data_IF_721785348671
#
_entry.id   IF_721785348671
#
_cell.length_a   1.000
_cell.length_b   1.000
_cell.length_c   1.000
_cell.angle_alpha   90.00
_cell.angle_beta   90.00
_cell.angle_gamma   90.00
#
_symmetry.space_group_name_H-M   'P 1'
#
loop_
_entity.id
_entity.type
_entity.pdbx_description
1 polymer ?
#
# COMPACT_ATOMS: atom_id res chain seq x y z
N UNK A 1 -2.72 -5.77 -33.84
CA UNK A 1 -2.49 -4.71 -32.73
C UNK A 1 -0.98 -5.57 -32.50
N UNK A 2 -0.23 -4.50 -31.74
CA UNK A 2 1.09 -4.20 -31.28
C UNK A 2 1.08 -5.40 -30.27
N UNK A 3 2.17 -6.10 -30.05
CA UNK A 3 2.37 -7.39 -28.90
C UNK A 3 2.09 -6.30 -27.80
N UNK A 4 2.96 -4.92 -27.80
CA UNK A 4 2.69 -4.55 -26.15
C UNK A 4 1.76 -3.67 -25.82
N UNK A 5 0.34 -3.36 -27.00
CA UNK A 5 -1.02 -3.39 -26.36
C UNK A 5 -1.82 -4.01 -25.97
N UNK A 6 -1.71 -5.64 -26.59
CA UNK A 6 -2.27 -6.75 -25.46
C UNK A 6 -1.78 -6.26 -24.46
N UNK A 7 -0.26 -6.67 -24.10
CA UNK A 7 0.31 -7.03 -22.42
C UNK A 7 -0.09 -5.44 -22.04
N UNK A 8 -0.42 -4.61 -22.40
CA UNK A 8 -0.50 -3.38 -21.50
C UNK A 8 -2.22 -3.37 -21.00
N UNK A 9 -2.85 -4.38 -21.94
CA UNK A 9 -4.24 -4.13 -21.55
C UNK A 9 -4.59 -5.48 -21.03
N UNK A 10 -3.74 -6.21 -20.77
CA UNK A 10 -4.15 -7.71 -19.99
C UNK A 10 -3.24 -7.05 -19.03
N UNK A 11 -2.52 -6.14 -18.43
CA UNK A 11 -1.93 -5.78 -17.02
C UNK A 11 -2.86 -4.76 -16.17
N UNK A 12 -3.50 -4.35 -17.31
CA UNK A 12 -4.97 -3.06 -16.86
C UNK A 12 -5.93 -4.19 -16.43
N UNK A 13 -6.18 -4.85 -16.70
CA UNK A 13 -7.46 -6.34 -16.20
C UNK A 13 -7.17 -6.70 -15.06
N UNK A 14 -5.77 -6.71 -14.18
CA UNK A 14 -5.27 -6.94 -13.07
C UNK A 14 -5.40 -6.44 -12.05
N UNK A 15 -5.05 -4.61 -12.55
CA UNK A 15 -5.53 -3.44 -12.05
C UNK A 15 -7.14 -3.24 -11.37
N UNK A 16 -7.85 -3.36 -12.96
CA UNK A 16 -9.86 -3.53 -12.40
C UNK A 16 -9.69 -4.58 -11.37
N UNK A 17 -9.35 -5.76 -11.66
CA UNK A 17 -9.51 -6.84 -10.62
C UNK A 17 -9.13 -6.42 -9.17
N UNK A 18 -8.05 -5.56 -9.03
CA UNK A 18 -7.96 -5.40 -8.11
C UNK A 18 -8.50 -4.31 -7.16
N UNK A 19 -9.25 -3.15 -7.89
CA UNK A 19 -10.03 -2.14 -7.86
C UNK A 19 -11.65 -2.68 -7.14
N UNK A 20 -11.94 -4.01 -7.99
CA UNK A 20 -13.15 -4.45 -7.48
C UNK A 20 -12.80 -5.66 -6.36
N UNK A 21 -12.26 -5.90 -6.15
CA UNK A 21 -11.11 -6.71 -4.59
C UNK A 21 -11.53 -5.79 -3.23
N UNK A 22 -11.11 -4.39 -3.85
CA UNK A 22 -11.18 -3.53 -3.07
C UNK A 22 -12.87 -2.80 -2.33
N UNK A 23 -13.72 -2.60 -4.04
CA UNK A 23 -14.60 -2.42 -3.12
C UNK A 23 -15.92 -3.60 -2.66
N UNK A 24 -15.43 -5.06 -3.05
CA UNK A 24 -15.84 -6.13 -2.05
C UNK A 24 -15.68 -5.74 -0.40
N UNK A 25 -14.46 -5.40 -0.58
CA UNK A 25 -13.98 -5.51 1.24
C UNK A 25 -13.87 -4.14 1.96
N UNK A 26 -14.63 -3.30 1.25
CA UNK A 26 -13.80 -1.70 1.53
C UNK A 26 -13.77 -1.67 3.24
N UNK A 27 -14.23 -2.54 3.93
CA UNK A 27 -15.11 -2.27 5.17
C UNK A 27 -13.75 -2.31 5.71
N UNK A 28 -12.93 -3.81 5.54
CA UNK A 28 -11.33 -4.17 5.69
C UNK A 28 -10.28 -2.81 5.53
N UNK A 29 -10.52 -2.02 4.54
CA UNK A 29 -9.59 -1.22 3.96
C UNK A 29 -9.85 0.42 4.74
N UNK A 30 -11.14 0.79 5.42
CA UNK A 30 -11.17 1.84 6.58
C UNK A 30 -10.40 1.38 7.71
N UNK A 31 -10.78 0.06 8.09
CA UNK A 31 -10.07 -0.80 8.93
C UNK A 31 -8.29 -0.49 9.40
N UNK A 32 -7.90 -0.61 8.24
CA UNK A 32 -6.31 -0.71 7.91
C UNK A 32 -6.12 0.90 7.89
N UNK A 33 -7.02 1.81 6.74
CA UNK A 33 -6.50 3.06 7.07
C UNK A 33 -6.49 3.87 8.32
N UNK A 34 -7.37 3.72 9.45
CA UNK A 34 -7.30 4.39 10.82
C UNK A 34 -6.41 3.44 11.19
N UNK A 35 -5.96 2.03 11.10
CA UNK A 35 -4.84 1.71 12.05
C UNK A 35 -3.67 2.19 11.25
N UNK A 36 -3.17 2.85 10.41
CA UNK A 36 -2.24 2.95 9.87
C UNK A 36 -1.93 4.61 10.19
N UNK A 37 -3.41 5.63 10.11
CA UNK A 37 -3.27 6.79 10.66
C UNK A 37 -2.95 6.90 12.58
N UNK A 38 -3.93 5.79 13.14
CA UNK A 38 -3.14 6.09 14.23
C UNK A 38 -1.49 5.77 14.85
N UNK A 39 -1.10 4.77 14.09
CA UNK A 39 0.46 4.36 14.11
C UNK A 39 1.11 5.58 13.97
N UNK A 40 0.82 6.39 12.56
CA UNK A 40 1.64 7.25 12.26
C UNK A 40 1.59 8.56 13.17
N UNK A 41 0.09 8.82 13.75
CA UNK A 41 -0.15 10.07 14.62
C UNK A 41 0.80 9.31 16.09
N UNK A 42 0.82 8.46 16.50
CA UNK A 42 1.20 7.97 17.73
C UNK A 42 3.03 7.99 17.99
N UNK A 43 3.93 7.88 16.47
CA UNK A 43 5.15 8.13 16.41
C UNK A 43 5.41 9.51 16.21
N UNK A 44 4.46 10.29 16.18
CA UNK A 44 4.41 11.69 15.95
C UNK A 44 4.73 12.48 16.90
N UNK A 45 3.78 12.22 17.57
CA UNK A 45 3.20 12.15 19.38
C UNK A 45 4.64 12.06 20.07
N UNK A 46 5.25 10.65 19.83
CA UNK A 46 6.19 10.25 20.23
C UNK A 46 7.81 11.46 20.37
N UNK A 47 7.86 12.02 18.95
CA UNK A 47 8.47 13.24 18.65
C UNK A 47 8.09 14.45 19.83
N UNK A 48 6.57 14.75 19.89
CA UNK A 48 6.20 15.94 20.32
C UNK A 48 6.55 16.39 22.09
N UNK A 49 6.86 14.63 22.18
CA UNK A 49 6.97 14.65 23.95
C UNK A 49 8.23 14.13 24.21
N UNK A 50 9.04 14.02 23.38
CA UNK A 50 10.29 14.18 23.51
C UNK A 50 11.17 15.35 24.67
N UNK A 51 11.11 15.92 23.93
CA UNK A 51 11.34 17.48 24.82
C UNK A 51 11.24 17.29 26.05
N UNK A 52 9.70 17.36 26.76
CA UNK A 52 9.47 17.08 27.97
C UNK A 52 10.03 16.23 28.73
N UNK A 53 10.20 14.51 28.44
CA UNK A 53 10.90 13.30 28.80
C UNK A 53 12.32 13.75 28.95
N UNK A 54 12.78 14.20 27.92
CA UNK A 54 14.27 14.09 28.00
C UNK A 54 15.05 15.21 28.92
N UNK A 55 14.33 16.42 29.35
CA UNK A 55 14.92 17.57 30.08
C UNK A 55 16.31 18.31 29.34
N UNK A 56 16.17 17.80 27.97
CA UNK A 56 17.47 18.37 26.83
C UNK A 56 16.91 19.88 26.13
N UNK A 57 16.78 20.74 25.25
CA UNK A 57 16.39 21.50 24.58
C UNK A 57 16.69 20.38 23.24
N UNK A 58 15.96 20.05 22.68
CA UNK A 58 15.59 19.63 21.65
C UNK A 58 14.99 20.43 20.51
N UNK A 59 15.36 20.26 19.38
CA UNK A 59 14.41 20.92 17.97
C UNK A 59 13.10 19.61 17.45
N UNK A 60 12.10 20.17 18.78
CA UNK A 60 11.06 19.48 18.65
C UNK A 60 10.56 19.48 17.31
N UNK A 61 10.47 20.74 16.91
CA UNK A 61 9.67 20.43 15.18
C UNK A 61 10.58 19.99 14.24
N UNK A 62 11.90 19.87 14.56
CA UNK A 62 12.61 19.25 13.25
C UNK A 62 12.71 17.67 13.64
N UNK A 63 12.30 17.21 15.37
CA UNK A 63 12.23 15.85 15.10
C UNK A 63 10.63 15.41 14.94
N UNK A 64 9.46 15.99 15.17
CA UNK A 64 8.27 15.81 14.50
C UNK A 64 8.36 15.64 13.15
N UNK A 65 8.97 16.68 12.27
CA UNK A 65 9.14 16.48 11.01
C UNK A 65 9.87 15.17 10.34
N UNK A 66 11.00 14.97 11.43
CA UNK A 66 11.92 13.92 10.85
C UNK A 66 11.24 12.26 10.34
N UNK A 67 10.61 11.92 12.18
CA UNK A 67 9.58 11.14 12.28
C UNK A 67 8.30 11.18 11.50
N UNK A 68 7.65 11.72 11.17
CA UNK A 68 6.66 12.05 10.22
C UNK A 68 7.22 11.57 9.21
N UNK A 69 8.23 12.33 8.46
CA UNK A 69 8.46 11.39 7.06
C UNK A 69 8.63 10.31 6.91
N UNK A 70 9.54 10.32 7.95
CA UNK A 70 10.16 8.70 8.03
C UNK A 70 8.72 7.81 8.17
N UNK A 71 7.47 8.08 8.97
CA UNK A 71 6.46 6.92 9.23
C UNK A 71 5.87 7.20 8.05
N UNK A 72 5.60 8.21 7.46
CA UNK A 72 4.80 7.89 6.06
C UNK A 72 5.39 7.12 4.76
N UNK A 73 6.84 7.38 4.53
CA UNK A 73 7.56 5.88 3.61
C UNK A 73 7.30 5.22 4.48
N UNK A 74 7.79 4.86 5.33
CA UNK A 74 7.44 3.58 5.65
C UNK A 74 5.62 2.50 6.00
N UNK A 75 4.99 3.62 5.99
CA UNK A 75 3.36 3.31 5.80
C UNK A 75 3.23 2.99 4.36
N UNK A 76 3.70 4.02 3.38
CA UNK A 76 3.70 3.61 2.26
C UNK A 76 4.35 2.54 1.18
N UNK A 77 4.98 2.16 1.70
CA UNK A 77 6.00 1.09 1.66
C UNK A 77 5.53 -0.41 2.08
N UNK A 78 4.97 -0.37 3.06
CA UNK A 78 4.50 -1.43 4.04
C UNK A 78 2.99 -1.65 3.57
N UNK A 79 2.58 -0.93 2.80
CA UNK A 79 1.54 -0.95 1.76
C UNK A 79 1.13 -1.76 0.76
N UNK A 80 2.39 -0.85 -0.27
CA UNK A 80 2.81 -1.89 -1.20
C UNK A 80 2.96 -3.30 -1.10
N UNK A 81 4.19 -3.45 -0.31
CA UNK A 81 4.40 -5.15 -0.12
C UNK A 81 3.32 -5.90 0.34
N UNK A 82 2.47 -5.08 0.82
CA UNK A 82 0.95 -5.93 1.88
C UNK A 82 0.14 -6.37 0.68
N UNK A 83 -0.01 -5.50 -0.64
CA UNK A 83 -1.20 -5.08 -1.04
C UNK A 83 -0.78 -6.52 -2.17
N UNK A 84 0.78 -6.66 -2.61
CA UNK A 84 1.16 -7.54 -3.50
C UNK A 84 1.51 -8.81 -2.68
N UNK A 85 1.53 -9.13 -2.01
CA UNK A 85 1.50 -10.18 -1.08
C UNK A 85 0.47 -10.64 -0.68
N UNK A 86 -0.92 -9.75 -0.34
CA UNK A 86 -2.47 -10.15 0.14
C UNK A 86 -2.77 -10.86 -1.47
N UNK A 87 -2.68 -10.21 -2.55
CA UNK A 87 -3.32 -10.77 -3.65
C UNK A 87 -2.81 -12.08 -4.11
N UNK A 88 -1.21 -12.53 -3.87
CA UNK A 88 -0.83 -14.07 -3.86
C UNK A 88 -1.80 -14.82 -2.98
N UNK A 89 -1.83 -14.10 -2.05
CA UNK A 89 -2.62 -14.94 -0.78
C UNK A 89 -3.94 -15.02 -0.71
N UNK A 90 -4.34 -14.35 -1.64
CA UNK A 90 -5.98 -14.44 -1.94
C UNK A 90 -6.36 -15.77 -3.00
N UNK A 91 -5.52 -15.43 -4.02
CA UNK A 91 -5.74 -16.32 -4.99
C UNK A 91 -5.16 -17.89 -4.55
N UNK A 92 -4.26 -17.67 -3.48
CA UNK A 92 -3.73 -19.35 -3.22
C UNK A 92 -5.21 -19.71 -2.26
N UNK A 93 -5.65 -18.52 -1.58
CA UNK A 93 -6.96 -18.80 -0.50
C UNK A 93 -8.30 -19.22 -1.53
N UNK A 94 -8.73 -19.06 -2.60
CA UNK A 94 -9.41 -19.18 -3.14
C UNK A 94 -9.29 -19.95 -4.14
N UNK A 95 -8.04 -20.72 -4.00
CA UNK A 95 -7.45 -21.80 -5.14
C UNK A 95 -8.38 -21.86 -6.14
N UNK A 96 -7.80 -20.30 -6.88
CA UNK A 96 -7.50 -19.69 -8.37
C UNK A 96 -6.44 -19.48 -8.84
N UNK A 97 -5.32 -19.91 -7.86
CA UNK A 97 -4.11 -19.92 -8.37
C UNK A 97 -3.63 -20.69 -9.81
N UNK A 98 -3.82 -21.66 -9.76
CA UNK A 98 -3.71 -22.63 -11.01
C UNK A 98 -4.11 -22.16 -11.90
N UNK A 99 -5.28 -21.41 -11.97
CA UNK A 99 -6.13 -21.27 -13.01
C UNK A 99 -5.20 -19.42 -13.90
N UNK A 100 -4.98 -18.90 -12.99
CA UNK A 100 -4.09 -17.60 -13.38
C UNK A 100 -3.13 -18.25 -14.09
N UNK A 101 -2.26 -19.10 -13.50
CA UNK A 101 -1.02 -19.63 -13.95
C UNK A 101 -1.43 -20.34 -15.33
N UNK A 102 -2.54 -20.85 -15.57
CA UNK A 102 -2.99 -21.49 -16.91
C UNK A 102 -3.61 -20.52 -17.82
N UNK A 103 -3.50 -19.52 -17.81
CA UNK A 103 -4.37 -18.27 -18.43
C UNK A 103 -2.88 -18.00 -19.30
N UNK A 104 -3.43 -17.62 -20.40
CA UNK A 104 -1.84 -17.41 -21.51
C UNK A 104 -1.52 -15.92 -21.26
N UNK A 105 -1.04 -15.65 -20.17
CA UNK A 105 -0.48 -14.59 -20.05
C UNK A 105 0.96 -14.16 -19.39
N UNK A 106 1.90 -13.43 -19.47
CA UNK A 106 2.94 -13.75 -18.90
C UNK A 106 3.05 -13.24 -17.42
N UNK A 107 3.89 -13.92 -16.71
CA UNK A 107 3.80 -14.05 -14.87
C UNK A 107 4.69 -11.91 -14.60
N UNK A 108 5.27 -11.24 -15.66
CA UNK A 108 5.55 -10.20 -15.72
C UNK A 108 4.61 -9.42 -15.74
N UNK A 109 3.56 -9.37 -16.80
CA UNK A 109 2.65 -8.67 -17.15
C UNK A 109 1.78 -8.84 -16.02
N UNK A 110 1.13 -10.25 -15.47
CA UNK A 110 0.70 -9.90 -14.11
C UNK A 110 1.24 -9.44 -12.73
N UNK A 111 2.32 -9.59 -12.56
CA UNK A 111 2.91 -8.73 -11.32
C UNK A 111 3.31 -7.43 -12.27
N UNK A 112 3.51 -6.78 -13.06
CA UNK A 112 3.24 -5.30 -13.14
C UNK A 112 1.75 -4.71 -13.30
N UNK A 113 0.75 -5.35 -13.38
CA UNK A 113 -0.58 -4.74 -13.33
C UNK A 113 -1.15 -4.91 -11.79
N UNK A 114 -0.41 -5.40 -10.82
CA UNK A 114 -0.70 -5.64 -9.40
C UNK A 114 -0.14 -4.53 -8.75
N UNK A 115 1.52 -4.39 -9.29
CA UNK A 115 2.45 -3.71 -8.31
C UNK A 115 1.93 -1.92 -8.96
N UNK A 116 1.17 -1.99 -10.23
CA UNK A 116 1.15 -0.23 -10.94
C UNK A 116 -0.51 -0.32 -10.10
N UNK A 117 -1.43 -1.30 -9.39
CA UNK A 117 -2.25 -0.66 -8.57
C UNK A 117 -1.87 -0.52 -7.42
N UNK A 118 -0.95 -1.31 -6.53
CA UNK A 118 -0.39 -1.14 -5.22
C UNK A 118 0.29 0.22 -5.17
N UNK A 119 1.13 0.57 -6.13
CA UNK A 119 2.01 1.76 -6.02
C UNK A 119 0.59 2.96 -6.25
N UNK A 120 -0.37 3.12 -6.72
CA UNK A 120 -1.46 4.50 -7.10
C UNK A 120 -2.09 4.09 -5.63
N UNK A 121 -2.48 2.68 -5.61
CA UNK A 121 -3.40 2.42 -3.62
C UNK A 121 -2.55 3.28 -2.48
N UNK A 122 -1.43 2.95 -2.85
CA UNK A 122 -0.52 2.95 -1.98
C UNK A 122 -0.14 4.95 -1.80
N UNK A 123 -0.03 5.60 -2.71
CA UNK A 123 0.25 6.83 -3.15
C UNK A 123 -1.48 7.75 -2.41
N UNK A 124 -2.05 7.20 -2.99
CA UNK A 124 -3.52 7.62 -2.73
C UNK A 124 -3.72 7.47 -1.15
N UNK A 125 -3.09 6.10 -0.15
CA UNK A 125 -3.57 6.02 1.06
C UNK A 125 -2.56 7.24 2.19
N UNK A 126 -1.63 7.38 1.49
CA UNK A 126 -0.50 7.98 2.14
C UNK A 126 -0.61 9.29 2.68
N UNK A 127 -1.64 9.44 0.90
CA UNK A 127 -1.79 11.38 0.79
C UNK A 127 -3.24 11.29 2.02
N UNK A 128 -4.03 10.26 1.74
CA UNK A 128 -5.38 10.63 3.05
C UNK A 128 -4.76 10.75 4.53
N UNK A 129 -3.27 9.56 4.66
CA UNK A 129 -2.82 10.03 6.33
C UNK A 129 -1.94 11.18 6.51
N UNK A 130 -1.39 11.76 5.63
CA UNK A 130 -0.88 12.91 5.57
C UNK A 130 -1.80 14.40 5.91
N UNK A 131 -3.22 13.94 4.98
CA UNK A 131 -3.61 15.49 5.73
C UNK A 131 -4.61 15.40 6.80
#
# INVERSE_FOLDING_TARGET
MSAIMREMRSAYAFVERNINLIKRYWGWEIVWLFYSLVNSLAVTYIGAGMERISGQALDTQYLITYLLVGTLIWSYLSVIFYAISEMIAWERWEGTIEYTFMAPVSRSTHLVGTTLFAIGYGVLRTLVILV
#
